data_IF_204129032229
#
_entry.id   IF_204129032229
#
_cell.length_a   1.000
_cell.length_b   1.000
_cell.length_c   1.000
_cell.angle_alpha   90.00
_cell.angle_beta   90.00
_cell.angle_gamma   90.00
#
_symmetry.space_group_name_H-M   'P 1'
#
loop_
_entity.id
_entity.type
_entity.pdbx_description
1 polymer ?
#
# COMPACT_ATOMS: atom_id res chain seq x y z
N UNK A 1 -33.47 21.14 10.68
CA UNK A 1 -31.90 21.47 11.09
C UNK A 1 -31.40 20.48 9.75
N UNK A 2 -30.74 20.66 8.98
CA UNK A 2 -29.96 19.74 8.22
C UNK A 2 -28.33 19.94 7.55
N UNK A 3 -28.12 21.34 8.38
CA UNK A 3 -27.07 22.03 7.14
C UNK A 3 -25.77 21.47 8.34
N UNK A 4 -26.37 20.74 9.76
CA UNK A 4 -25.29 20.20 10.49
C UNK A 4 -24.83 18.96 10.24
N UNK A 5 -25.59 18.04 10.06
CA UNK A 5 -25.27 16.60 9.52
C UNK A 5 -24.55 16.44 8.38
N UNK A 6 -24.66 17.53 7.17
CA UNK A 6 -23.49 17.15 6.47
C UNK A 6 -22.52 18.09 6.52
N UNK A 7 -21.84 18.70 7.55
CA UNK A 7 -21.01 19.42 7.93
C UNK A 7 -20.45 18.06 8.92
N UNK A 8 -20.85 17.24 9.46
CA UNK A 8 -20.23 16.28 10.62
C UNK A 8 -20.39 15.36 9.46
N UNK A 9 -20.74 14.96 8.12
CA UNK A 9 -20.84 14.26 7.30
C UNK A 9 -19.07 13.93 6.90
N UNK A 10 -19.06 15.46 6.02
CA UNK A 10 -17.87 15.59 5.16
C UNK A 10 -17.06 15.92 6.47
N UNK A 11 -17.07 16.06 7.58
CA UNK A 11 -15.54 16.00 8.24
C UNK A 11 -15.61 14.60 8.75
N UNK A 12 -16.39 13.53 8.94
CA UNK A 12 -15.90 12.10 8.80
C UNK A 12 -15.62 11.65 7.74
N UNK A 13 -15.66 12.24 6.51
CA UNK A 13 -15.05 11.51 5.47
C UNK A 13 -13.88 12.45 5.38
N UNK A 14 -13.45 13.35 5.59
CA UNK A 14 -11.69 14.12 5.45
C UNK A 14 -10.97 13.58 6.61
N UNK A 15 -11.69 12.94 7.97
CA UNK A 15 -10.51 12.02 8.81
C UNK A 15 -10.69 10.85 8.16
N UNK A 16 -11.24 9.63 7.91
CA UNK A 16 -10.88 8.84 7.07
C UNK A 16 -10.12 8.90 5.75
N UNK A 17 -9.71 9.47 4.77
CA UNK A 17 -9.10 9.81 4.05
C UNK A 17 -7.40 10.74 4.30
N UNK A 18 -7.61 11.61 5.53
CA UNK A 18 -6.45 11.75 6.41
C UNK A 18 -5.59 10.37 6.33
N UNK A 19 -6.76 9.47 7.75
CA UNK A 19 -6.30 8.40 8.34
C UNK A 19 -5.81 6.98 6.87
N UNK A 20 -6.30 7.50 5.93
CA UNK A 20 -5.49 6.50 4.38
C UNK A 20 -4.64 6.93 3.65
N UNK A 21 -4.54 8.22 4.09
CA UNK A 21 -3.45 9.35 3.55
C UNK A 21 -2.27 8.55 4.28
N UNK A 22 -1.77 9.08 5.40
CA UNK A 22 -1.08 8.66 6.32
C UNK A 22 -1.11 6.94 6.33
N UNK A 23 -1.82 6.27 6.47
CA UNK A 23 -0.95 4.79 6.16
C UNK A 23 -0.75 4.49 4.68
N UNK A 24 -1.08 5.09 3.62
CA UNK A 24 0.07 4.91 2.68
C UNK A 24 1.44 5.67 3.21
N UNK A 25 1.35 6.82 3.09
CA UNK A 25 2.68 7.86 3.70
C UNK A 25 3.96 6.71 4.31
N UNK A 26 3.29 6.03 5.33
CA UNK A 26 3.93 4.90 6.25
C UNK A 26 4.66 4.02 5.65
N UNK A 27 3.30 2.94 4.31
CA UNK A 27 3.73 1.93 3.51
C UNK A 27 4.93 2.42 3.18
N UNK A 28 4.84 3.83 2.36
CA UNK A 28 5.57 3.89 1.26
C UNK A 28 6.97 4.15 1.83
N UNK A 29 7.12 4.86 2.66
CA UNK A 29 8.51 5.05 3.58
C UNK A 29 9.11 3.87 4.38
N UNK A 30 8.24 3.07 4.71
CA UNK A 30 8.44 0.96 4.88
C UNK A 30 9.35 0.83 3.79
N UNK A 31 8.33 0.82 2.69
CA UNK A 31 9.38 0.07 1.15
C UNK A 31 10.29 0.88 1.08
N UNK A 32 10.25 1.86 1.16
CA UNK A 32 11.72 2.35 0.69
C UNK A 32 12.89 2.32 1.57
N UNK A 33 12.11 2.34 3.07
CA UNK A 33 13.74 1.85 3.99
C UNK A 33 14.07 0.72 3.59
N UNK A 34 13.28 -0.21 3.56
CA UNK A 34 13.62 -1.89 3.06
C UNK A 34 14.64 -2.41 1.94
N UNK A 35 13.86 -1.53 0.93
CA UNK A 35 14.53 -1.77 -0.29
C UNK A 35 16.04 -1.08 -0.18
N UNK A 36 16.00 -0.16 0.85
CA UNK A 36 17.50 0.75 0.89
C UNK A 36 18.48 -0.57 1.56
N UNK A 37 17.83 -0.69 3.03
CA UNK A 37 18.43 -1.98 3.86
C UNK A 37 19.00 -3.21 2.60
N UNK A 38 17.86 -4.02 1.99
CA UNK A 38 17.86 -5.20 1.89
C UNK A 38 18.08 -5.42 0.51
N UNK A 39 18.95 -4.53 -0.02
CA UNK A 39 18.68 -4.52 -1.45
C UNK A 39 19.46 -5.48 -2.31
N UNK A 40 20.69 -5.79 -1.72
CA UNK A 40 21.52 -6.98 -2.23
C UNK A 40 20.65 -8.29 -2.35
N UNK A 41 20.24 -8.36 -0.90
CA UNK A 41 18.96 -9.55 -0.61
C UNK A 41 18.21 -9.66 -2.17
N UNK A 42 16.99 -8.55 -2.06
CA UNK A 42 15.89 -8.26 -2.68
C UNK A 42 16.22 -8.53 -4.65
N UNK A 43 17.57 -8.43 -5.00
CA UNK A 43 18.17 -8.25 -6.45
C UNK A 43 18.37 -9.85 -6.25
N UNK A 44 18.95 -10.70 -5.46
CA UNK A 44 19.17 -11.79 -6.04
C UNK A 44 17.50 -12.88 -5.49
N UNK A 45 16.46 -12.58 -5.45
CA UNK A 45 15.43 -12.75 -4.84
C UNK A 45 14.06 -12.85 -5.99
N UNK A 46 13.53 -14.09 -6.30
CA UNK A 46 12.72 -14.10 -7.51
C UNK A 46 11.29 -12.86 -6.81
N UNK A 47 10.81 -12.29 -7.54
CA UNK A 47 9.27 -11.55 -7.40
C UNK A 47 8.28 -11.99 -6.61
N UNK A 48 8.12 -13.15 -6.68
CA UNK A 48 7.27 -13.68 -5.41
C UNK A 48 8.12 -13.95 -4.05
N UNK A 49 9.15 -14.41 -3.57
CA UNK A 49 10.09 -14.51 -2.48
C UNK A 49 10.26 -13.36 -2.15
N UNK A 50 10.61 -12.49 -2.54
CA UNK A 50 10.72 -10.72 -2.56
C UNK A 50 9.60 -10.43 -1.82
N UNK A 51 8.00 -10.53 -2.52
CA UNK A 51 6.93 -10.46 -2.11
C UNK A 51 6.31 -10.89 -0.87
N UNK A 52 6.45 -12.08 -0.37
CA UNK A 52 6.53 -12.51 0.68
C UNK A 52 7.76 -12.32 1.78
N UNK A 53 9.07 -12.20 1.29
CA UNK A 53 10.36 -11.21 2.34
C UNK A 53 9.28 -9.98 2.94
N UNK A 54 8.83 -9.18 2.16
CA UNK A 54 8.18 -8.14 2.47
C UNK A 54 7.05 -7.81 3.31
N UNK A 55 6.34 -9.32 2.88
CA UNK A 55 4.76 -9.45 3.59
C UNK A 55 5.23 -9.60 5.11
N UNK A 56 6.30 -10.80 5.65
CA UNK A 56 6.90 -10.73 6.72
C UNK A 56 7.92 -9.73 7.44
N UNK A 57 8.39 -8.78 7.12
CA UNK A 57 8.71 -7.87 7.97
C UNK A 57 7.80 -6.63 7.99
N UNK A 58 6.68 -6.36 7.00
CA UNK A 58 5.38 -5.80 7.28
C UNK A 58 4.81 -6.34 8.71
N UNK A 59 4.54 -7.71 8.44
CA UNK A 59 3.45 -8.35 9.62
C UNK A 59 4.55 -7.68 10.96
N UNK A 60 5.79 -8.23 11.17
CA UNK A 60 6.92 -8.04 12.61
C UNK A 60 6.75 -6.18 12.52
N UNK A 61 6.73 -5.42 11.64
CA UNK A 61 6.76 -3.89 11.51
C UNK A 61 5.46 -3.40 12.38
N UNK A 62 4.54 -4.10 11.70
CA UNK A 62 2.90 -3.18 12.22
C UNK A 62 1.92 -4.23 12.69
N UNK A 63 2.49 -5.59 12.44
CA UNK A 63 1.24 -6.61 13.35
C UNK A 63 1.17 -6.47 15.12
N UNK A 64 0.55 -7.24 15.51
CA UNK A 64 -0.32 -7.25 16.14
C UNK A 64 1.01 -7.58 17.08
N UNK A 65 2.07 -8.28 17.02
CA UNK A 65 3.35 -8.44 17.70
C UNK A 65 4.08 -6.67 18.15
N UNK A 66 3.52 -6.16 17.45
CA UNK A 66 4.28 -4.53 16.94
C UNK A 66 4.62 -3.65 18.19
N UNK A 67 3.22 -4.15 19.09
CA UNK A 67 2.83 -3.70 20.02
C UNK A 67 2.41 -2.06 20.02
N UNK A 68 2.62 -1.00 20.77
CA UNK A 68 2.58 0.54 20.17
C UNK A 68 2.80 0.50 18.93
N UNK A 69 3.47 0.14 18.04
CA UNK A 69 3.99 0.39 16.66
C UNK A 69 3.45 0.13 15.74
N UNK A 70 1.91 -0.91 15.84
CA UNK A 70 1.10 -1.71 15.01
C UNK A 70 -0.22 -1.01 14.50
N UNK A 71 0.21 -1.49 13.39
CA UNK A 71 -0.83 -0.13 12.34
C UNK A 71 -1.53 -0.95 11.43
N UNK A 72 -2.80 -1.81 11.34
CA UNK A 72 -3.45 -2.10 11.04
C UNK A 72 -3.71 -1.63 9.25
N UNK A 73 -3.78 -0.63 9.71
CA UNK A 73 -4.14 0.20 8.30
C UNK A 73 -3.03 0.24 7.09
N UNK A 74 -1.47 0.44 7.78
CA UNK A 74 -0.98 0.34 7.15
C UNK A 74 -0.27 -0.97 6.46
N UNK A 75 -0.51 -2.48 7.25
CA UNK A 75 -0.70 -3.74 6.90
C UNK A 75 -1.25 -3.90 5.57
N UNK A 76 -2.89 -3.41 5.71
CA UNK A 76 -3.75 -3.40 4.95
C UNK A 76 -3.55 -2.63 3.01
N UNK A 77 -2.78 -1.51 3.32
CA UNK A 77 -2.21 -0.70 1.90
C UNK A 77 -0.92 -2.27 1.61
N UNK A 78 -0.19 -2.43 2.75
CA UNK A 78 1.14 -3.39 1.95
C UNK A 78 0.65 -4.58 1.74
N UNK A 79 -0.61 -5.16 1.82
CA UNK A 79 -1.11 -6.51 2.03
C UNK A 79 -1.20 -6.18 0.58
N UNK A 80 -2.51 -5.06 0.18
CA UNK A 80 -2.55 -4.69 -0.83
C UNK A 80 -1.85 -4.72 -2.26
N UNK A 81 -0.76 -3.81 -1.81
CA UNK A 81 0.57 -3.53 -2.79
C UNK A 81 1.31 -4.66 -2.79
N UNK A 82 1.65 -5.13 -1.94
CA UNK A 82 2.24 -7.16 -2.30
C UNK A 82 1.52 -8.34 -3.34
N UNK A 83 0.16 -7.69 -3.12
CA UNK A 83 -0.70 -9.21 -3.32
C UNK A 83 -0.75 -9.25 -5.04
N UNK A 84 -0.13 -10.34 -5.64
CA UNK A 84 -0.08 -10.52 -6.83
C UNK A 84 -1.09 -10.62 -7.68
N UNK A 85 -0.86 -8.87 -8.77
CA UNK A 85 -1.24 -8.73 -9.72
C UNK A 85 -2.14 -7.05 -9.66
N UNK A 86 -1.41 -6.22 -9.84
CA UNK A 86 -1.93 -5.48 -11.29
C UNK A 86 -1.10 -5.26 -11.98
N UNK A 87 -1.10 -6.53 -12.73
CA UNK A 87 -0.71 -6.42 -14.31
C UNK A 87 -1.77 -5.36 -14.77
N UNK A 88 -1.20 -3.68 -14.89
CA UNK A 88 -1.96 -2.87 -15.80
C UNK A 88 -2.71 -3.15 -17.35
N UNK A 89 -3.63 -3.75 -17.44
CA UNK A 89 -3.70 -4.13 -18.48
C UNK A 89 -3.42 -3.65 -19.89
N UNK A 90 -2.47 -4.16 -20.16
CA UNK A 90 -1.50 -3.24 -21.74
C UNK A 90 -2.65 -2.96 -22.82
N UNK A 91 -3.53 -1.79 -22.63
CA UNK A 91 -4.25 -1.06 -23.53
C UNK A 91 -3.55 -1.39 -24.89
N UNK A 92 -3.71 -1.95 -25.99
CA UNK A 92 -2.60 -2.32 -27.42
C UNK A 92 -3.05 -0.72 -28.14
N UNK A 93 -2.35 -0.07 -28.68
CA UNK A 93 -2.44 0.98 -29.81
C UNK A 93 -3.18 0.67 -30.90
N UNK A 94 -4.18 1.72 -31.25
CA UNK A 94 -5.10 0.97 -32.44
C UNK A 94 -4.00 0.92 -33.24
N UNK A 95 -4.02 0.23 -33.58
CA UNK A 95 -3.02 -0.10 -35.39
C UNK A 95 -4.43 0.40 -36.32
N UNK A 96 -3.92 1.51 -36.70
CA UNK A 96 -4.71 2.18 -38.01
C UNK A 96 -4.81 0.89 -39.25
N UNK A 97 -5.47 0.19 -40.00
CA UNK A 97 -5.44 -0.34 -41.32
C UNK A 97 -5.78 0.69 -42.11
N UNK A 98 -4.76 1.16 -42.62
CA UNK A 98 -5.25 1.84 -44.27
C UNK A 98 -4.98 0.96 -44.64
N UNK A 99 -6.50 0.44 -45.15
CA UNK A 99 -6.20 -0.08 -47.09
C UNK A 99 -7.69 0.32 -47.41
#
# INVERSE_FOLDING_TARGET
MPQNSNLNDALTVLDDKLRSLSALTKANAFLVDIMRKDRALLEELDAPAARAMLMDRACAAFGEEAGEAADPDVLDVLATALTEGQTAEIIPFPTERRH
#
